data_IF_954557903353
#
_entry.id   IF_954557903353
#
_cell.length_a   1.000
_cell.length_b   1.000
_cell.length_c   1.000
_cell.angle_alpha   90.00
_cell.angle_beta   90.00
_cell.angle_gamma   90.00
#
_symmetry.space_group_name_H-M   'P 1'
#
loop_
_entity.id
_entity.type
_entity.pdbx_description
1 polymer ?
#
# COMPACT_ATOMS: atom_id res chain seq x y z
N UNK A 1 13.14 1.91 4.54
CA UNK A 1 11.91 1.33 3.47
C UNK A 1 12.30 1.81 1.89
N UNK A 2 12.02 0.52 1.34
CA UNK A 2 12.52 0.18 0.10
C UNK A 2 11.07 0.11 -0.68
N UNK A 3 10.89 1.19 -2.04
CA UNK A 3 9.93 0.94 -3.03
C UNK A 3 9.81 -0.17 -3.40
N UNK A 4 11.04 -0.69 -4.04
CA UNK A 4 11.29 -1.35 -4.95
C UNK A 4 11.63 -2.72 -4.25
N UNK A 5 11.52 -3.71 -4.63
CA UNK A 5 11.65 -5.41 -4.21
C UNK A 5 13.65 -5.24 -4.20
N UNK A 6 13.89 -5.66 -3.33
CA UNK A 6 15.15 -6.71 -3.80
C UNK A 6 15.31 -7.72 -4.90
N UNK A 7 16.28 -8.00 -5.78
CA UNK A 7 16.46 -8.47 -7.03
C UNK A 7 16.45 -10.21 -6.25
N UNK A 8 15.44 -11.16 -6.57
CA UNK A 8 15.34 -12.10 -5.42
C UNK A 8 15.81 -13.54 -6.47
N UNK A 9 17.47 -13.58 -6.18
CA UNK A 9 18.01 -14.66 -6.52
C UNK A 9 17.31 -16.00 -7.22
N UNK A 10 16.19 -15.90 -7.12
CA UNK A 10 14.85 -17.31 -7.04
C UNK A 10 14.58 -17.37 -8.30
N UNK A 11 14.47 -18.46 -8.90
CA UNK A 11 14.16 -19.32 -10.41
C UNK A 11 13.07 -18.28 -10.52
N UNK A 12 12.43 -17.49 -11.52
CA UNK A 12 11.37 -16.83 -11.86
C UNK A 12 11.55 -15.35 -11.60
N UNK A 13 10.61 -14.50 -12.27
CA UNK A 13 10.50 -12.94 -12.22
C UNK A 13 10.31 -12.19 -10.80
N UNK A 14 11.92 -12.05 -10.25
CA UNK A 14 11.92 -10.98 -9.52
C UNK A 14 10.21 -9.84 -8.72
N UNK A 15 9.76 -10.05 -7.92
CA UNK A 15 8.96 -9.01 -7.64
C UNK A 15 9.71 -7.79 -7.65
N UNK A 16 8.71 -6.74 -8.86
CA UNK A 16 9.14 -5.41 -8.79
C UNK A 16 9.07 -4.06 -7.71
N UNK A 17 7.71 -4.56 -7.21
CA UNK A 17 7.63 -3.52 -5.40
C UNK A 17 7.97 -4.39 -4.33
N UNK A 18 8.12 -3.75 -3.23
CA UNK A 18 8.35 -4.23 -1.80
C UNK A 18 7.32 -4.80 -1.06
N UNK A 19 7.03 -5.42 -0.44
CA UNK A 19 5.97 -5.78 0.82
C UNK A 19 5.52 -4.47 1.11
N UNK A 20 6.12 -3.65 1.09
CA UNK A 20 5.68 -2.25 2.03
C UNK A 20 5.41 -1.06 1.24
N UNK A 21 5.69 -1.27 -0.08
CA UNK A 21 4.73 -0.73 -1.23
C UNK A 21 3.46 -1.15 -1.37
N UNK A 22 3.61 -2.23 -1.69
CA UNK A 22 1.95 -3.04 -1.43
C UNK A 22 1.17 -2.62 -0.05
N UNK A 23 2.02 -2.69 1.20
CA UNK A 23 1.24 -2.45 2.02
C UNK A 23 0.84 -0.73 2.18
N UNK A 24 1.79 -0.18 1.54
CA UNK A 24 0.96 1.71 1.55
C UNK A 24 -0.10 1.64 0.92
N UNK A 25 -0.36 0.80 -0.38
CA UNK A 25 -0.88 1.25 -1.26
C UNK A 25 -2.72 0.66 -0.76
N UNK A 26 -2.27 -1.00 0.08
CA UNK A 26 -3.60 -1.21 0.53
C UNK A 26 -4.37 -0.48 2.21
N UNK A 27 -3.11 0.51 2.70
CA UNK A 27 -3.59 1.12 3.63
C UNK A 27 -4.57 2.21 3.52
N UNK A 28 -3.87 3.09 2.17
CA UNK A 28 -4.51 4.15 1.34
C UNK A 28 -5.86 4.07 1.31
N UNK A 29 -6.36 2.54 0.64
CA UNK A 29 -7.63 1.80 0.05
C UNK A 29 -7.89 1.66 1.42
N UNK A 30 -7.99 1.60 2.60
CA UNK A 30 -8.11 0.99 3.98
C UNK A 30 -9.29 2.23 4.21
N UNK A 31 -8.11 3.14 4.32
CA UNK A 31 -8.12 4.43 5.21
C UNK A 31 -9.19 5.58 4.26
N UNK A 32 -9.41 5.66 3.20
CA UNK A 32 -10.06 6.60 2.55
C UNK A 32 -11.14 5.47 1.63
N UNK A 33 -11.27 4.33 2.19
CA UNK A 33 -12.85 3.33 1.71
C UNK A 33 -12.94 3.24 0.21
N UNK A 34 -11.43 3.25 -0.59
CA UNK A 34 -11.69 3.20 -1.87
C UNK A 34 -12.00 1.66 -2.45
N UNK A 35 -11.93 1.51 -3.52
CA UNK A 35 -11.74 0.50 -4.35
C UNK A 35 -10.50 0.22 -5.00
N UNK A 36 -10.00 -0.80 -5.39
CA UNK A 36 -8.29 -1.10 -5.74
C UNK A 36 -8.27 -0.44 -6.77
N UNK A 37 -9.34 -0.26 -7.98
CA UNK A 37 -8.93 0.39 -9.09
C UNK A 37 -9.16 2.06 -8.85
N UNK A 38 -9.37 2.42 -7.70
CA UNK A 38 -9.43 4.00 -7.47
C UNK A 38 -8.13 4.26 -7.35
N UNK A 39 -8.10 3.23 -5.89
CA UNK A 39 -6.67 3.09 -5.51
C UNK A 39 -5.14 3.45 -5.94
N UNK A 40 -5.22 2.66 -7.34
CA UNK A 40 -3.88 2.86 -8.08
C UNK A 40 -4.22 4.01 -8.66
N UNK A 41 -5.26 4.92 -9.33
CA UNK A 41 -5.41 6.65 -10.06
C UNK A 41 -5.02 7.26 -8.81
N UNK A 42 -5.61 6.93 -7.22
CA UNK A 42 -5.24 7.81 -6.41
C UNK A 42 -4.12 8.17 -5.91
N UNK A 43 -3.28 6.70 -5.66
CA UNK A 43 -1.96 7.12 -5.30
C UNK A 43 -0.85 7.64 -6.61
N UNK A 44 -1.31 7.04 -8.27
CA UNK A 44 -0.75 8.03 -9.01
C UNK A 44 -0.78 9.33 -8.75
N UNK A 45 -1.99 9.86 -8.74
CA UNK A 45 -2.13 11.56 -8.45
C UNK A 45 -1.34 11.72 -7.26
N UNK A 46 -1.34 11.36 -5.99
CA UNK A 46 -0.53 11.38 -4.81
C UNK A 46 0.93 11.60 -5.42
N UNK A 47 1.19 10.66 -6.20
CA UNK A 47 2.84 10.65 -6.76
C UNK A 47 3.08 11.82 -7.24
N UNK A 48 2.34 12.10 -8.15
CA UNK A 48 2.36 13.87 -9.21
C UNK A 48 1.96 14.81 -8.29
N UNK A 49 1.46 14.66 -7.11
CA UNK A 49 1.60 15.81 -6.12
C UNK A 49 3.04 15.95 -5.41
N UNK A 50 3.50 15.06 -5.03
CA UNK A 50 4.86 15.37 -4.18
C UNK A 50 5.83 15.46 -4.87
N UNK A 51 5.84 15.44 -6.71
CA UNK A 51 6.83 15.42 -7.49
C UNK A 51 7.53 13.42 -7.41
N UNK A 52 6.82 13.35 -6.72
CA UNK A 52 8.13 11.35 -7.23
C UNK A 52 7.89 11.02 -8.26
N UNK A 53 8.95 10.47 -8.69
CA UNK A 53 9.70 10.23 -10.00
C UNK A 53 9.26 8.07 -9.76
N UNK A 54 9.14 7.78 -9.10
CA UNK A 54 9.36 6.16 -8.33
C UNK A 54 7.49 5.28 -9.43
N UNK A 55 7.73 4.25 -10.23
CA UNK A 55 6.73 3.96 -10.38
C UNK A 55 5.65 3.61 -9.16
N UNK A 56 4.25 3.28 -10.00
CA UNK A 56 3.46 3.13 -8.91
C UNK A 56 2.94 1.69 -9.25
N UNK A 57 2.68 0.41 -8.14
CA UNK A 57 2.23 -1.02 -8.68
C UNK A 57 0.59 -0.52 -9.19
N UNK A 58 0.65 -1.61 -10.34
CA UNK A 58 -0.90 -1.54 -11.03
C UNK A 58 -1.36 -2.21 -10.09
N UNK A 59 -2.92 -1.77 -10.88
CA UNK A 59 -4.43 -2.93 -10.68
C UNK A 59 -3.68 -4.46 -10.58
N UNK A 60 -2.89 -5.19 -11.30
CA UNK A 60 -2.73 -6.15 -11.02
C UNK A 60 -1.90 -6.85 -10.47
N UNK A 61 -0.92 -5.84 -9.83
CA UNK A 61 0.34 -6.49 -8.98
C UNK A 61 -0.51 -5.98 -7.52
N UNK A 62 -0.95 -5.24 -7.55
CA UNK A 62 -2.05 -4.94 -5.96
C UNK A 62 -3.20 -5.97 -5.65
N UNK A 63 -4.01 -6.50 -6.96
CA UNK A 63 -4.64 -7.35 -6.65
C UNK A 63 -4.24 -9.25 -6.40
N UNK A 64 -3.34 -9.42 -7.09
CA UNK A 64 -2.43 -10.52 -6.85
C UNK A 64 -1.66 -10.45 -5.21
N UNK A 65 -1.11 -9.30 -5.49
CA UNK A 65 -0.30 -9.41 -4.15
C UNK A 65 -0.85 -9.11 -2.83
N UNK A 66 -2.24 -8.69 -2.67
CA UNK A 66 -3.19 -8.44 -1.41
C UNK A 66 -3.58 -9.62 -0.58
N UNK A 67 -3.75 -10.72 -1.43
CA UNK A 67 -4.10 -12.42 -1.23
C UNK A 67 -2.97 -12.51 -0.25
N UNK A 68 -1.86 -12.20 -0.30
CA UNK A 68 -0.97 -13.37 0.04
C UNK A 68 -0.05 -12.07 1.65
N UNK A 69 -0.66 -10.75 1.24
CA UNK A 69 -0.37 -9.86 1.89
C UNK A 69 -0.66 -9.83 3.38
N UNK A 70 -0.48 -10.20 4.58
CA UNK A 70 -1.70 -9.42 5.63
C UNK A 70 -1.18 -8.14 5.91
N UNK A 71 -2.39 -7.20 5.71
CA UNK A 71 -2.00 -5.84 5.48
C UNK A 71 -2.50 -5.52 7.02
N UNK A 72 -1.25 -5.02 8.09
CA UNK A 72 -1.39 -4.67 8.79
C UNK A 72 -2.32 -3.16 9.04
N UNK A 73 -2.75 -3.22 9.18
CA UNK A 73 -3.66 -1.39 9.42
C UNK A 73 -4.22 -1.35 10.96
N UNK A 74 -2.29 -1.16 11.81
CA UNK A 74 -2.91 -0.89 12.97
C UNK A 74 -3.79 0.16 13.10
N UNK A 75 -5.36 0.41 13.90
CA UNK A 75 -5.94 1.04 14.25
C UNK A 75 -5.85 1.25 15.72
N UNK A 76 -5.21 1.96 16.33
CA UNK A 76 -5.52 2.03 16.96
C UNK A 76 -6.04 2.96 17.39
N UNK A 77 -7.10 2.46 18.38
CA UNK A 77 -8.29 3.46 18.68
C UNK A 77 -8.05 4.70 19.74
N UNK A 78 -7.95 6.12 19.65
CA UNK A 78 -7.59 6.59 20.82
C UNK A 78 -8.48 6.66 22.25
N UNK A 79 -7.65 5.79 22.78
CA UNK A 79 -8.32 5.79 24.31
C UNK A 79 -8.24 6.83 24.89
N UNK A 80 -9.62 7.36 25.13
CA UNK A 80 -9.81 9.18 26.06
C UNK A 80 -11.49 9.27 25.40
N UNK A 81 -12.23 8.81 26.28
CA UNK A 81 -13.35 9.36 26.71
C UNK A 81 -13.45 8.87 28.32
N UNK A 82 -13.20 8.90 29.25
CA UNK A 82 -13.35 8.58 30.41
C UNK A 82 -13.82 9.91 31.45
N UNK A 83 -14.51 10.45 30.43
CA UNK A 83 -15.35 11.78 31.34
C UNK A 83 -16.77 10.94 32.03
N UNK A 84 -16.52 10.72 33.41
CA UNK A 84 -17.25 10.48 34.62
C UNK A 84 -17.72 11.10 35.52
N UNK A 85 -18.66 11.49 35.38
CA UNK A 85 -19.40 13.14 36.71
C UNK A 85 -18.52 12.86 38.28
#
# INVERSE_FOLDING_TARGET
>A
MSWFAAVSGKRGPSPQFSDAAIQFCLTIKSLFGLALRQTTGFVQSLRALFGLTWAVPDFSTLCRRQRNLDVQVGYRRSAQAAHRD
#
